data_IF_714315212404
#
_entry.id   IF_714315212404
#
_cell.length_a   1.000
_cell.length_b   1.000
_cell.length_c   1.000
_cell.angle_alpha   90.00
_cell.angle_beta   90.00
_cell.angle_gamma   90.00
#
_symmetry.space_group_name_H-M   'P 1'
#
loop_
_entity.id
_entity.type
_entity.pdbx_description
1 polymer ?
#
# COMPACT_ATOMS: atom_id res chain seq x y z
N UNK A 1 -21.28 -5.86 -2.22
CA UNK A 1 -20.54 -7.01 -2.26
C UNK A 1 -18.82 -7.14 -1.32
N UNK A 2 -19.03 -7.76 -0.50
CA UNK A 2 -17.73 -7.66 0.53
C UNK A 2 -16.07 -7.84 -0.10
N UNK A 3 -15.14 -7.32 0.46
CA UNK A 3 -14.25 -7.26 -0.23
C UNK A 3 -13.05 -8.78 0.73
N UNK A 4 -12.95 -9.46 0.35
CA UNK A 4 -11.92 -10.44 0.91
C UNK A 4 -10.66 -9.99 1.38
N UNK A 5 -10.34 -10.56 2.23
CA UNK A 5 -8.49 -10.41 2.80
C UNK A 5 -7.72 -11.22 2.32
N UNK A 6 -6.84 -10.66 1.73
CA UNK A 6 -5.64 -11.74 0.82
C UNK A 6 -5.03 -12.39 1.85
N UNK A 7 -4.39 -13.86 2.05
CA UNK A 7 -3.81 -14.37 3.08
C UNK A 7 -2.88 -14.47 2.81
N UNK A 8 -1.98 -13.48 4.19
CA UNK A 8 -1.12 -13.42 4.85
C UNK A 8 -0.89 -11.71 4.96
N UNK A 9 -1.81 -11.16 4.85
CA UNK A 9 -1.85 -9.68 4.93
C UNK A 9 -1.73 -9.36 6.21
N UNK A 10 -2.61 -9.90 7.03
CA UNK A 10 -2.68 -9.04 8.64
C UNK A 10 -1.30 -9.90 9.30
N UNK A 11 -0.39 -11.12 8.66
CA UNK A 11 0.92 -11.07 9.44
C UNK A 11 1.64 -10.24 8.92
N UNK A 12 2.03 -9.87 8.13
CA UNK A 12 2.67 -8.79 7.37
C UNK A 12 2.53 -7.07 8.21
N UNK A 13 1.44 -6.72 8.25
CA UNK A 13 0.52 -5.19 8.89
C UNK A 13 1.38 -5.76 10.61
N UNK A 14 1.50 -6.88 10.89
CA UNK A 14 1.83 -7.19 12.61
C UNK A 14 2.92 -7.27 12.42
N UNK A 15 3.62 -7.60 11.10
CA UNK A 15 5.47 -7.46 11.33
C UNK A 15 5.81 -6.16 11.30
N UNK A 16 5.03 -5.58 10.54
CA UNK A 16 5.61 -4.32 9.79
C UNK A 16 5.56 -3.02 10.92
N UNK A 17 4.37 -3.58 11.51
CA UNK A 17 3.90 -2.80 13.18
C UNK A 17 5.02 -3.12 14.14
N UNK A 18 5.99 -4.10 14.62
CA UNK A 18 6.59 -4.46 15.46
C UNK A 18 7.72 -3.88 15.12
N UNK A 19 7.53 -3.49 13.48
CA UNK A 19 9.77 -2.23 13.29
C UNK A 19 9.55 -1.06 13.76
N UNK A 20 8.05 -0.81 13.90
CA UNK A 20 7.88 0.58 14.21
C UNK A 20 7.26 1.27 13.12
N UNK A 21 6.79 0.30 11.66
CA UNK A 21 6.38 1.50 10.51
C UNK A 21 5.15 1.66 10.97
N UNK A 22 4.61 3.14 10.52
CA UNK A 22 3.38 3.58 10.75
C UNK A 22 2.72 3.32 8.94
N UNK A 23 1.69 3.27 9.18
CA UNK A 23 0.92 3.01 8.25
C UNK A 23 -0.37 3.23 8.13
N UNK A 24 -1.42 3.40 6.88
CA UNK A 24 -2.58 3.97 6.56
C UNK A 24 -3.38 3.24 5.14
N UNK A 25 -3.93 3.52 5.00
CA UNK A 25 -4.42 3.01 3.26
C UNK A 25 -5.19 4.29 2.94
N UNK A 26 -4.25 4.16 1.41
CA UNK A 26 -4.68 4.97 0.77
C UNK A 26 -5.48 4.24 -0.43
N UNK A 27 -6.76 4.72 -0.63
CA UNK A 27 -8.06 4.15 -1.42
C UNK A 27 -8.90 4.95 -2.87
N UNK A 28 -9.26 4.22 -3.57
CA UNK A 28 -10.22 5.44 -4.66
C UNK A 28 -11.59 5.05 -3.95
N UNK A 29 -11.70 4.20 -2.90
CA UNK A 29 -13.51 4.31 -2.29
C UNK A 29 -13.32 5.30 -1.36
N UNK A 30 -14.60 5.70 -0.89
CA UNK A 30 -14.90 7.06 0.14
C UNK A 30 -14.22 6.19 1.50
N UNK A 31 -14.04 7.32 2.03
CA UNK A 31 -13.07 6.77 3.46
C UNK A 31 -14.22 6.05 4.63
N UNK A 32 -15.36 6.63 5.05
CA UNK A 32 -16.20 5.85 5.53
C UNK A 32 -16.16 4.26 5.20
N UNK A 33 -15.90 4.03 3.58
CA UNK A 33 -16.54 2.80 3.37
C UNK A 33 -15.27 1.88 3.50
N UNK A 34 -14.42 2.49 3.57
CA UNK A 34 -12.76 2.04 3.86
C UNK A 34 -12.66 1.54 5.04
N UNK A 35 -12.97 2.63 5.79
CA UNK A 35 -13.05 2.54 7.19
C UNK A 35 -13.93 1.13 7.94
N UNK A 36 -15.29 1.12 7.51
CA UNK A 36 -16.12 -0.06 7.81
C UNK A 36 -15.68 -1.46 6.93
N UNK A 37 -15.10 -1.63 6.32
CA UNK A 37 -14.11 -2.62 5.56
C UNK A 37 -13.38 -3.02 6.15
N UNK A 38 -12.37 -2.53 6.84
CA UNK A 38 -11.27 -2.92 7.24
C UNK A 38 -11.36 -2.85 9.06
N UNK A 39 -12.71 -2.17 9.76
CA UNK A 39 -12.86 -2.92 10.78
C UNK A 39 -13.36 -3.91 11.24
N UNK A 40 -14.81 -4.30 9.83
CA UNK A 40 -15.32 -5.66 9.76
C UNK A 40 -14.12 -6.49 9.88
N UNK A 41 -13.14 -6.35 9.32
CA UNK A 41 -12.00 -7.82 9.28
C UNK A 41 -11.19 -7.61 10.32
N UNK A 42 -11.38 -6.75 11.31
CA UNK A 42 -10.08 -6.64 12.41
C UNK A 42 -8.67 -5.88 12.02
N UNK A 43 -9.09 -5.12 10.98
CA UNK A 43 -7.83 -4.66 10.47
C UNK A 43 -7.42 -3.39 10.41
N UNK A 44 -8.11 -2.51 10.80
CA UNK A 44 -8.30 -1.10 11.00
C UNK A 44 -7.25 -0.79 12.55
N UNK A 45 -7.31 -1.63 13.32
CA UNK A 45 -6.26 -1.34 14.35
C UNK A 45 -4.40 -1.45 13.75
N UNK A 46 -4.54 -1.60 12.71
CA UNK A 46 -3.33 -1.84 12.53
C UNK A 46 -2.58 0.04 11.61
N UNK A 47 -3.85 0.43 10.99
CA UNK A 47 -3.72 1.31 10.38
C UNK A 47 -4.23 3.25 11.26
N UNK A 48 -3.09 4.07 10.99
CA UNK A 48 -3.24 4.95 11.68
C UNK A 48 -4.42 5.91 10.87
N UNK A 49 -5.05 5.88 9.92
CA UNK A 49 -5.55 7.02 9.23
C UNK A 49 -6.17 6.15 7.94
N UNK A 50 -7.10 6.45 7.24
CA UNK A 50 -7.57 6.34 5.70
C UNK A 50 -7.84 7.41 5.16
N UNK A 51 -7.18 7.62 3.65
CA UNK A 51 -7.70 8.77 3.02
C UNK A 51 -7.65 7.94 1.76
N UNK A 52 -9.14 8.72 0.91
CA UNK A 52 -9.49 8.68 -0.38
C UNK A 52 -9.21 9.50 -1.42
N UNK A 53 -9.52 9.19 -2.63
CA UNK A 53 -8.85 9.95 -3.80
C UNK A 53 -9.97 11.09 -4.19
N UNK A 54 -9.44 12.33 -3.49
CA UNK A 54 -9.69 13.63 -4.11
C UNK A 54 -10.25 14.21 -5.29
N UNK A 55 -9.20 13.73 -5.92
CA UNK A 55 -9.20 14.41 -7.57
C UNK A 55 -9.65 13.08 -8.42
N UNK A 56 -10.58 13.40 -9.63
CA UNK A 56 -11.51 12.77 -10.35
C UNK A 56 -10.72 12.08 -11.40
N UNK A 57 -9.26 12.02 -11.26
CA UNK A 57 -8.69 11.45 -12.11
C UNK A 57 -8.01 10.40 -11.13
N UNK A 58 -8.36 10.32 -9.74
CA UNK A 58 -8.35 9.20 -8.93
C UNK A 58 -6.45 8.87 -8.91
N UNK A 59 -5.92 8.01 -8.79
CA UNK A 59 -4.36 7.33 -9.04
C UNK A 59 -3.77 7.50 -10.09
N UNK A 60 -4.16 8.46 -10.99
CA UNK A 60 -3.88 9.33 -11.86
C UNK A 60 -2.49 10.06 -11.74
N UNK A 61 -2.94 10.62 -10.81
CA UNK A 61 -1.94 11.96 -9.97
C UNK A 61 -1.64 10.92 -8.80
N UNK A 62 -0.92 11.87 -8.16
CA UNK A 62 -0.52 11.48 -6.85
C UNK A 62 -0.52 12.55 -5.44
N UNK A 63 -1.79 12.85 -5.37
CA UNK A 63 -2.65 13.49 -4.46
C UNK A 63 -2.84 12.86 -3.54
N UNK A 64 -3.91 11.82 -3.88
CA UNK A 64 -3.97 10.75 -2.50
C UNK A 64 -2.87 10.07 -1.96
N UNK A 65 -1.62 9.71 -2.44
CA UNK A 65 0.01 9.83 -1.83
C UNK A 65 0.14 10.17 -0.99
N UNK A 66 0.40 11.77 -1.66
CA UNK A 66 0.65 12.71 -0.88
C UNK A 66 0.19 13.28 0.28
N UNK A 67 -1.05 13.35 0.51
CA UNK A 67 -2.21 13.54 1.33
C UNK A 67 -1.86 12.72 2.49
N UNK A 68 -1.38 11.19 2.19
CA UNK A 68 -1.32 10.10 3.64
C UNK A 68 0.36 10.47 3.72
N UNK A 69 0.98 11.01 2.94
CA UNK A 69 2.24 11.39 3.46
C UNK A 69 2.42 12.30 4.22
N UNK A 70 1.41 13.49 4.14
CA UNK A 70 1.68 14.55 4.53
C UNK A 70 0.66 14.30 6.26
N UNK A 71 -0.30 13.78 5.98
CA UNK A 71 -0.67 13.33 6.92
C UNK A 71 -0.31 12.81 8.57
N UNK A 72 1.17 12.15 8.29
CA UNK A 72 1.98 11.41 8.82
C UNK A 72 3.07 12.37 9.11
N UNK A 73 3.16 13.35 8.81
CA UNK A 73 4.01 14.95 9.08
C UNK A 73 5.00 14.57 8.07
N UNK A 74 5.05 13.97 7.12
CA UNK A 74 6.89 13.33 6.38
C UNK A 74 6.26 14.11 5.34
N UNK A 75 7.44 15.02 4.74
CA UNK A 75 7.63 15.95 3.68
C UNK A 75 8.17 15.28 2.36
N UNK A 76 9.26 14.25 3.12
CA UNK A 76 9.50 13.66 1.81
C UNK A 76 9.18 12.54 1.41
N UNK A 77 8.58 12.05 0.06
CA UNK A 77 8.13 10.63 -0.48
C UNK A 77 9.46 9.30 -0.10
N UNK A 78 10.65 9.92 -0.58
CA UNK A 78 11.41 8.71 -0.29
C UNK A 78 11.83 8.16 1.06
N UNK A 79 10.74 8.48 1.67
CA UNK A 79 10.94 7.74 2.80
C UNK A 79 9.32 7.46 3.35
N UNK A 80 8.79 6.99 2.18
CA UNK A 80 7.48 6.03 2.39
C UNK A 80 7.09 5.25 1.23
N UNK A 81 6.91 3.99 1.11
CA UNK A 81 6.45 2.88 1.06
C UNK A 81 5.31 2.87 0.51
N UNK A 82 4.55 2.54 -0.89
CA UNK A 82 3.43 2.60 -1.44
C UNK A 82 3.28 1.44 -2.30
N UNK A 83 2.26 0.42 -1.20
CA UNK A 83 2.04 -0.92 -2.03
C UNK A 83 0.53 -0.83 -2.88
N UNK A 84 0.84 -1.21 -4.00
CA UNK A 84 0.34 -1.25 -4.54
C UNK A 84 -0.45 -2.47 -5.74
N UNK A 85 -1.34 -2.83 -6.09
CA UNK A 85 -1.61 -3.99 -7.59
C UNK A 85 -1.98 -3.40 -8.61
N UNK A 86 -1.75 -1.87 -9.23
CA UNK A 86 -2.84 -1.52 -10.24
C UNK A 86 -1.04 -0.83 -10.80
N UNK A 87 -0.99 -1.51 -11.83
CA UNK A 87 -0.13 -0.45 -13.05
C UNK A 87 -0.26 1.27 -12.74
N UNK A 88 -0.99 1.49 -12.98
CA UNK A 88 -1.43 2.87 -12.51
C UNK A 88 -0.86 3.57 -11.26
N UNK A 89 -1.35 3.04 -10.22
CA UNK A 89 -0.89 3.15 -8.79
C UNK A 89 0.62 3.34 -8.85
N UNK A 90 1.61 2.54 -8.90
CA UNK A 90 2.67 1.98 -8.79
C UNK A 90 3.62 3.32 -9.81
N UNK A 91 2.97 3.16 -11.11
CA UNK A 91 3.63 4.35 -12.02
C UNK A 91 3.98 5.79 -11.26
N UNK A 92 2.74 6.29 -10.85
CA UNK A 92 2.10 7.41 -9.96
C UNK A 92 3.17 7.63 -8.98
N UNK A 93 3.12 7.31 -8.09
CA UNK A 93 3.60 6.72 -6.62
C UNK A 93 5.48 6.77 -7.14
N UNK A 94 5.67 5.62 -7.83
CA UNK A 94 7.07 5.77 -8.18
C UNK A 94 7.74 7.55 -8.98
N UNK A 95 6.73 7.77 -9.77
CA UNK A 95 7.10 9.12 -10.27
C UNK A 95 6.87 10.22 -9.29
N UNK A 96 6.55 10.33 -8.20
CA UNK A 96 6.32 11.34 -7.11
C UNK A 96 7.66 11.13 -6.13
N UNK A 97 8.30 9.87 -6.61
CA UNK A 97 9.70 9.59 -5.42
C UNK A 97 9.27 8.39 -4.14
N UNK A 98 8.13 8.12 -4.04
CA UNK A 98 8.16 6.88 -3.50
C UNK A 98 8.60 5.72 -3.49
N UNK A 99 8.79 5.03 -2.62
CA UNK A 99 9.61 3.67 -2.97
C UNK A 99 8.10 2.68 -2.78
N UNK A 100 7.94 1.81 -3.98
CA UNK A 100 6.74 1.05 -4.39
C UNK A 100 7.10 -0.48 -4.25
N UNK A 101 6.04 -1.09 -3.54
CA UNK A 101 5.88 -2.76 -3.99
C UNK A 101 4.77 -2.93 -4.60
N UNK A 102 5.22 -3.79 -5.23
CA UNK A 102 3.68 -4.12 -6.41
C UNK A 102 3.32 -5.68 -5.86
N UNK A 103 2.43 -5.81 -5.80
CA UNK A 103 1.94 -7.23 -5.33
C UNK A 103 0.80 -7.66 -5.91
N UNK A 104 0.82 -9.05 -6.66
CA UNK A 104 -0.39 -9.81 -7.26
C UNK A 104 -1.60 -9.64 -7.05
N UNK A 105 -2.26 -9.31 -8.72
CA UNK A 105 -3.81 -9.43 -7.71
C UNK A 105 -4.35 -9.54 -9.06
N UNK A 106 -5.49 -11.03 -8.59
CA UNK A 106 -5.33 -11.66 -10.49
C UNK A 106 -6.03 -10.77 -11.39
N UNK A 107 -7.13 -10.04 -11.01
CA UNK A 107 -7.71 -9.16 -12.14
C UNK A 107 -6.96 -8.11 -12.42
N UNK A 108 -5.90 -8.13 -12.15
CA UNK A 108 -4.31 -7.50 -12.83
C UNK A 108 -3.50 -7.84 -13.55
N UNK A 109 -3.33 -9.87 -13.46
CA UNK A 109 -2.77 -10.23 -14.17
C UNK A 109 -1.91 -10.03 -15.27
N UNK A 110 -2.77 -9.64 -16.02
CA UNK A 110 -2.13 -9.11 -17.23
C UNK A 110 -1.09 -7.99 -17.70
N UNK A 111 -0.99 -7.00 -16.39
CA UNK A 111 -0.46 -6.39 -16.18
C UNK A 111 1.01 -6.56 -15.25
N UNK A 112 0.98 -7.65 -14.60
CA UNK A 112 2.09 -8.35 -13.53
C UNK A 112 4.03 -7.65 -14.33
N UNK A 113 3.74 -8.09 -16.20
CA UNK A 113 4.95 -7.83 -16.46
C UNK A 113 5.42 -6.57 -16.32
N UNK A 114 4.43 -5.34 -15.95
CA UNK A 114 4.49 -4.19 -16.46
C UNK A 114 4.72 -3.95 -14.75
N UNK A 115 4.16 -4.57 -13.77
CA UNK A 115 4.64 -3.89 -12.85
C UNK A 115 5.82 -4.52 -12.25
N UNK A 116 6.28 -5.84 -12.58
CA UNK A 116 7.53 -6.09 -11.70
C UNK A 116 8.64 -5.51 -12.62
N UNK A 117 8.66 -4.64 -13.74
CA UNK A 117 9.59 -4.06 -14.32
C UNK A 117 9.40 -2.25 -13.60
N UNK A 118 8.39 -1.89 -13.51
CA UNK A 118 8.53 -0.72 -13.00
C UNK A 118 8.40 -0.23 -11.12
N UNK A 119 7.71 -1.20 -10.62
CA UNK A 119 7.70 -1.01 -8.64
C UNK A 119 9.42 -1.44 -8.48
N UNK A 120 9.91 -1.35 -7.42
CA UNK A 120 11.05 -0.84 -6.79
C UNK A 120 11.05 -2.64 -6.38
N UNK A 121 10.18 -2.88 -5.78
CA UNK A 121 9.89 -4.44 -5.25
C UNK A 121 9.03 -4.99 -5.97
N UNK A 122 8.58 -6.25 -6.04
CA UNK A 122 7.18 -7.13 -6.39
C UNK A 122 7.10 -8.87 -5.86
N UNK A 123 5.51 -8.67 -5.34
CA UNK A 123 5.95 -10.46 -4.77
C UNK A 123 4.67 -10.62 -4.93
N UNK A 124 4.48 -11.96 -4.76
CA UNK A 124 2.97 -12.43 -5.88
C UNK A 124 2.39 -12.58 -5.02
N UNK A 125 2.78 -12.80 -3.58
CA UNK A 125 1.86 -13.43 -2.09
C UNK A 125 2.40 -12.60 -1.26
N UNK A 126 1.23 -12.33 -0.31
CA UNK A 126 1.97 -11.15 0.94
C UNK A 126 2.64 -12.31 1.89
N UNK A 127 2.81 -13.34 1.78
CA UNK A 127 3.04 -14.29 2.61
C UNK A 127 5.40 -14.13 1.93
N UNK A 128 5.08 -14.11 0.61
CA UNK A 128 6.75 -14.10 0.08
C UNK A 128 6.68 -12.50 0.74
N UNK A 129 6.26 -11.70 0.68
CA UNK A 129 6.73 -10.15 1.13
C UNK A 129 6.98 -10.20 2.57
N UNK A 130 6.38 -11.06 3.48
CA UNK A 130 6.45 -11.39 4.41
C UNK A 130 7.74 -12.09 5.09
N UNK A 131 8.23 -12.65 4.21
CA UNK A 131 9.36 -13.72 4.10
C UNK A 131 10.64 -12.24 4.08
N UNK A 132 10.25 -11.98 3.20
CA UNK A 132 10.97 -10.68 2.56
C UNK A 132 11.42 -9.58 3.78
N UNK A 133 10.46 -9.16 4.42
CA UNK A 133 10.62 -8.01 5.64
C UNK A 133 11.08 -8.49 6.85
N UNK A 134 11.15 -10.04 6.90
CA UNK A 134 12.05 -10.90 8.44
C UNK A 134 13.07 -10.87 7.88
N UNK A 135 13.56 -11.89 6.22
CA UNK A 135 15.01 -11.74 6.34
C UNK A 135 15.68 -10.40 5.95
N UNK A 136 15.23 -9.47 5.94
CA UNK A 136 16.12 -7.81 5.24
C UNK A 136 15.95 -7.24 6.72
N UNK A 137 15.35 -8.03 7.60
CA UNK A 137 16.06 -6.80 8.65
C UNK A 137 15.01 -5.32 9.24
N UNK A 138 15.35 -5.07 9.60
CA UNK A 138 14.38 -3.50 9.55
C UNK A 138 13.49 -3.16 8.01
N UNK A 139 12.35 -2.49 8.52
CA UNK A 139 11.22 -1.98 7.44
C UNK A 139 12.24 -1.31 6.32
N UNK A 140 12.12 -1.43 5.23
CA UNK A 140 12.64 -1.02 3.79
C UNK A 140 12.69 1.12 4.02
N UNK A 141 11.86 1.08 4.44
CA UNK A 141 11.71 2.81 4.45
C UNK A 141 11.05 3.29 5.11
N UNK A 142 11.71 4.51 5.86
CA UNK A 142 10.48 5.33 7.10
C UNK A 142 10.15 6.29 6.70
#
# INVERSE_FOLDING_TARGET
QEATVKPGVEQVLAAMHARGVRMCVASGTETPLIEAALTSHGLMRWFEFAVDCKNPDGKKKPDVYLDALHRFGVQNPVQATVFEDSPVGIATARAAGFATVGIYDEPMAEFWPQITQTADFASRTWQDWLQNVQQTGPAPRK
#
